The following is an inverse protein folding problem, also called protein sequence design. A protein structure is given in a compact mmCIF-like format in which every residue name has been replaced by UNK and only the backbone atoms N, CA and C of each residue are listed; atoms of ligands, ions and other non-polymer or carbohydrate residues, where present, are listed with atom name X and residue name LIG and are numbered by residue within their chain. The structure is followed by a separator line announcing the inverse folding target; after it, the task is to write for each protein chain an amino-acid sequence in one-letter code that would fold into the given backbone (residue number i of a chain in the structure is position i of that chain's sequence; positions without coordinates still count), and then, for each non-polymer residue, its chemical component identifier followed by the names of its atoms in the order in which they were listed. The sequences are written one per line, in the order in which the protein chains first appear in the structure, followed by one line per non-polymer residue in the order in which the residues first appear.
data_IF_119235651450
#
_entry.id   IF_119235651450
#
_cell.length_a   1.000
_cell.length_b   1.000
_cell.length_c   1.000
_cell.angle_alpha   90.00
_cell.angle_beta   90.00
_cell.angle_gamma   90.00
#
_symmetry.space_group_name_H-M   'P 1'
#
loop_
_entity.id
_entity.type
_entity.pdbx_description
1 polymer ?
#
# COMPACT_ATOMS: atom_id res chain seq x y z
N UNK A 1 17.29 -44.21 15.67
CA UNK A 1 17.43 -42.39 15.25
C UNK A 1 16.59 -42.18 13.98
N UNK A 2 15.54 -41.72 14.28
CA UNK A 2 14.73 -41.23 13.00
C UNK A 2 14.27 -39.79 13.35
N UNK A 3 14.15 -39.11 12.40
CA UNK A 3 13.70 -37.41 12.13
C UNK A 3 12.36 -37.21 12.83
N UNK A 4 12.31 -35.87 13.39
CA UNK A 4 11.65 -35.27 14.65
C UNK A 4 10.57 -34.66 13.52
N UNK A 5 9.68 -35.28 12.78
CA UNK A 5 8.68 -34.40 12.00
C UNK A 5 7.75 -33.42 12.57
N UNK A 6 7.19 -32.25 12.06
CA UNK A 6 7.54 -31.28 12.21
C UNK A 6 5.59 -31.11 11.93
N UNK A 7 4.75 -32.17 12.50
CA UNK A 7 3.24 -31.99 12.04
C UNK A 7 2.21 -31.43 13.01
N UNK A 8 3.03 -29.94 14.08
CA UNK A 8 2.01 -29.31 14.69
C UNK A 8 1.94 -28.29 13.67
N UNK A 9 2.15 -28.15 12.78
CA UNK A 9 1.89 -26.68 11.86
C UNK A 9 0.84 -27.36 11.15
N UNK A 10 0.62 -28.79 10.42
CA UNK A 10 -0.71 -29.00 9.93
C UNK A 10 -2.05 -28.66 10.39
N UNK A 11 -2.16 -29.04 11.83
CA UNK A 11 -3.52 -29.29 12.27
C UNK A 11 -3.61 -27.71 12.67
N UNK A 12 -3.17 -26.37 12.79
CA UNK A 12 -4.00 -25.32 12.93
C UNK A 12 -4.36 -24.29 11.94
N UNK A 13 -3.61 -25.08 10.35
CA UNK A 13 -4.62 -24.47 8.93
C UNK A 13 -5.32 -25.20 8.81
N UNK A 14 -5.88 -26.46 9.28
CA UNK A 14 -7.24 -27.03 8.87
C UNK A 14 -8.48 -26.44 9.45
N UNK A 15 -8.02 -25.95 10.61
CA UNK A 15 -9.45 -25.78 11.45
C UNK A 15 -10.01 -24.18 10.73
N UNK A 16 -8.99 -23.44 10.39
CA UNK A 16 -9.14 -22.04 10.22
C UNK A 16 -10.24 -22.05 8.59
N UNK A 17 -10.17 -23.14 8.16
CA UNK A 17 -11.42 -22.89 7.05
C UNK A 17 -12.63 -23.49 7.12
N UNK A 18 -13.02 -22.83 8.18
CA UNK A 18 -14.82 -23.21 8.21
C UNK A 18 -15.58 -22.23 8.88
N UNK A 19 -14.64 -21.18 9.36
CA UNK A 19 -15.98 -20.36 9.55
C UNK A 19 -16.49 -18.97 8.79
N UNK A 20 -16.82 -18.41 8.71
CA UNK A 20 -17.47 -17.23 8.17
C UNK A 20 -17.56 -16.82 6.17
N UNK A 21 -18.08 -17.35 5.74
CA UNK A 21 -19.02 -16.48 4.90
C UNK A 21 -18.79 -14.78 4.65
N UNK A 22 -17.59 -14.78 3.99
CA UNK A 22 -17.24 -13.04 3.42
C UNK A 22 -16.68 -12.99 2.28
N UNK A 23 -16.45 -13.34 0.98
CA UNK A 23 -15.71 -13.26 0.16
C UNK A 23 -15.04 -11.77 -0.46
N UNK A 24 -16.14 -10.78 -0.04
CA UNK A 24 -15.80 -8.72 -0.76
C UNK A 24 -14.87 -8.31 0.11
N UNK A 25 -14.91 -8.38 1.51
CA UNK A 25 -13.99 -7.59 2.40
C UNK A 25 -12.50 -8.15 2.22
N UNK A 26 -12.41 -9.27 2.49
CA UNK A 26 -10.78 -9.45 2.33
C UNK A 26 -9.90 -9.47 0.57
N UNK A 27 -10.87 -9.91 0.07
CA UNK A 27 -10.12 -9.10 -1.36
C UNK A 27 -9.87 -7.35 -1.51
N UNK A 28 -10.34 -6.95 -0.97
CA UNK A 28 -9.98 -5.19 -0.74
C UNK A 28 -8.81 -5.04 -0.11
N UNK A 29 -8.74 -6.09 1.32
CA UNK A 29 -7.17 -5.90 2.01
C UNK A 29 -6.24 -6.83 1.31
N UNK A 30 -6.18 -7.74 0.80
CA UNK A 30 -5.24 -8.76 -0.05
C UNK A 30 -4.47 -7.24 -1.71
N UNK A 31 -5.67 -6.47 -2.57
CA UNK A 31 -5.17 -5.88 -3.02
C UNK A 31 -4.97 -4.63 -2.70
N UNK A 32 -4.92 -4.29 -1.24
CA UNK A 32 -3.73 -3.32 -0.49
C UNK A 32 -2.42 -3.77 -0.57
N UNK A 33 -2.31 -5.11 -0.56
CA UNK A 33 -1.02 -5.81 -0.34
C UNK A 33 -0.18 -6.08 -1.85
N UNK A 34 -0.96 -5.92 -3.11
CA UNK A 34 -0.37 -6.70 -4.07
C UNK A 34 -0.02 -5.42 -5.22
N UNK A 35 -0.01 -3.84 -4.49
CA UNK A 35 0.75 -2.48 -5.39
C UNK A 35 2.15 -3.61 -5.82
N UNK A 36 2.03 -3.70 -7.37
CA UNK A 36 3.52 -4.19 -7.99
C UNK A 36 4.69 -3.05 -7.25
N UNK A 37 5.66 -3.68 -6.56
CA UNK A 37 6.54 -3.11 -5.71
C UNK A 37 7.46 -1.43 -6.57
N UNK A 38 7.06 -1.67 -8.06
CA UNK A 38 7.37 -0.70 -8.66
C UNK A 38 6.51 0.36 -8.28
N UNK A 39 5.24 0.21 -8.22
CA UNK A 39 4.59 1.13 -8.08
C UNK A 39 4.12 1.82 -6.61
N UNK A 40 4.84 1.24 -5.82
CA UNK A 40 5.14 1.57 -4.05
C UNK A 40 6.18 2.50 -4.21
N UNK A 41 7.31 1.91 -5.25
CA UNK A 41 8.47 2.89 -4.95
C UNK A 41 8.36 4.48 -5.65
N UNK A 42 7.41 4.37 -6.72
CA UNK A 42 6.86 5.31 -7.43
C UNK A 42 6.21 6.09 -6.74
N UNK A 43 5.02 5.95 -5.76
CA UNK A 43 4.38 6.49 -5.13
C UNK A 43 5.56 7.09 -3.91
N UNK A 44 6.25 6.39 -3.20
CA UNK A 44 7.10 7.14 -2.38
C UNK A 44 8.11 7.95 -2.62
N UNK A 45 8.50 7.85 -3.69
CA UNK A 45 9.63 9.32 -4.93
C UNK A 45 8.32 10.40 -4.80
N UNK A 46 7.31 9.76 -5.25
CA UNK A 46 6.06 10.94 -5.86
C UNK A 46 6.04 11.77 -4.33
N UNK A 47 5.80 10.95 -3.25
CA UNK A 47 5.06 11.91 -2.21
C UNK A 47 6.51 12.26 -1.25
N UNK A 48 7.58 11.95 -1.72
CA UNK A 48 8.91 13.02 -1.30
C UNK A 48 9.24 14.30 -1.97
N UNK A 49 9.44 14.01 -3.37
CA UNK A 49 9.40 15.33 -3.87
C UNK A 49 8.99 16.31 -3.66
N UNK A 50 7.11 15.73 -3.71
CA UNK A 50 6.34 16.74 -3.53
C UNK A 50 6.45 17.34 -2.28
N UNK A 51 6.80 16.79 -1.20
CA UNK A 51 7.27 17.64 -0.23
C UNK A 51 8.62 18.82 0.00
N UNK A 52 9.03 18.40 -0.82
CA UNK A 52 10.73 18.93 -1.01
C UNK A 52 10.68 20.46 -1.82
N UNK A 53 8.73 20.48 -2.81
CA UNK A 53 8.51 21.10 -3.67
C UNK A 53 7.80 22.02 -2.85
N UNK A 54 6.92 21.49 -2.24
CA UNK A 54 5.98 22.42 -2.10
C UNK A 54 5.59 22.16 0.09
N UNK A 55 6.74 22.09 0.28
CA UNK A 55 6.96 21.61 2.26
C UNK A 55 6.37 22.73 3.00
N UNK A 56 5.97 24.03 2.68
CA UNK A 56 5.04 24.68 3.92
C UNK A 56 3.38 24.39 3.72
N UNK A 57 2.96 24.00 2.36
CA UNK A 57 1.63 23.28 2.49
C UNK A 57 0.96 22.23 3.45
N UNK A 58 0.10 22.33 3.86
CA UNK A 58 -0.59 21.19 4.80
C UNK A 58 -0.57 19.96 3.60
N UNK A 59 -0.86 18.83 3.47
CA UNK A 59 -1.66 17.47 3.01
C UNK A 59 -3.15 17.81 2.12
N UNK A 60 -3.81 17.86 3.25
CA UNK A 60 -5.72 18.51 2.77
C UNK A 60 -5.67 19.83 1.71
N UNK A 61 -4.51 20.58 1.69
CA UNK A 61 -4.15 21.58 0.52
C UNK A 61 -4.00 20.97 -0.82
N UNK A 62 -3.08 20.61 -0.78
CA UNK A 62 -2.11 19.89 -1.84
C UNK A 62 -2.66 18.40 -2.33
N UNK A 63 -3.03 17.35 -1.68
CA UNK A 63 -3.70 16.21 -2.03
C UNK A 63 -4.36 15.78 -3.51
N UNK A 64 -5.40 16.98 -3.75
CA UNK A 64 -5.85 17.46 -4.88
C UNK A 64 -4.97 17.16 -6.15
N UNK A 65 -4.42 18.33 -5.68
CA UNK A 65 -3.06 18.26 -6.92
C UNK A 65 -2.44 16.97 -7.25
N UNK A 66 -1.65 16.56 -6.15
CA UNK A 66 -1.25 15.61 -6.24
C UNK A 66 -1.66 14.23 -6.88
N UNK A 67 -3.02 13.99 -6.95
CA UNK A 67 -3.92 12.87 -7.30
C UNK A 67 -4.10 13.56 -8.79
N UNK A 68 -4.02 14.63 -9.10
CA UNK A 68 -3.85 14.81 -10.76
C UNK A 68 -2.43 14.90 -11.28
N UNK A 69 -1.73 14.87 -10.35
CA UNK A 69 -0.36 14.77 -10.92
C UNK A 69 -0.15 13.43 -10.99
N UNK A 70 -0.78 12.60 -10.21
CA UNK A 70 -0.24 11.08 -10.47
C UNK A 70 -0.89 10.57 -11.76
N UNK A 71 -2.57 11.14 -12.03
CA UNK A 71 -3.02 10.36 -13.03
C UNK A 71 -2.02 10.71 -14.48
N UNK A 72 -0.72 11.88 -14.81
CA UNK A 72 -0.22 12.14 -15.53
C UNK A 72 0.96 11.15 -15.21
N UNK A 73 1.40 10.88 -14.01
CA UNK A 73 2.77 10.29 -13.66
C UNK A 73 2.97 8.87 -14.03
N UNK A 74 1.64 8.31 -13.94
CA UNK A 74 1.54 6.79 -13.77
C UNK A 74 1.77 6.11 -15.32
N UNK A 75 1.35 6.88 -16.45
CA UNK A 75 2.06 6.43 -17.80
C UNK A 75 0.96 5.02 -17.60
N UNK A 76 1.56 4.02 -18.43
CA UNK A 76 1.23 2.88 -18.73
C UNK A 76 1.13 1.97 -17.27
N UNK A 77 0.98 2.15 -16.41
CA UNK A 77 0.37 1.78 -15.10
C UNK A 77 -0.79 2.22 -14.48
N UNK A 78 -1.68 1.34 -15.33
CA UNK A 78 -3.14 1.51 -14.44
C UNK A 78 -3.97 1.80 -12.98
N UNK A 79 -2.74 2.02 -12.42
CA UNK A 79 -3.11 2.11 -10.88
C UNK A 79 -3.70 3.87 -10.71
N UNK A 80 -5.13 3.74 -9.74
CA UNK A 80 -5.63 5.00 -9.61
C UNK A 80 -4.99 5.33 -8.22
N UNK A 81 -4.83 6.86 -8.17
CA UNK A 81 -4.07 7.47 -7.00
C UNK A 81 -5.12 6.90 -5.47
N UNK A 82 -6.22 6.87 -5.78
CA UNK A 82 -6.45 5.67 -4.08
C UNK A 82 -6.09 4.78 -3.68
N UNK A 83 -5.43 3.97 -4.71
CA UNK A 83 -4.62 2.71 -4.43
C UNK A 83 -2.93 2.97 -3.69
N UNK A 84 -2.64 4.70 -4.20
CA UNK A 84 -1.52 4.79 -3.58
C UNK A 84 -1.02 6.15 -2.93
N UNK A 85 -2.55 6.68 -2.72
CA UNK A 85 -2.67 8.00 -1.67
C UNK A 85 -2.02 7.24 -0.69
N UNK A 86 -2.38 6.67 0.18
CA UNK A 86 -1.33 6.43 1.78
C UNK A 86 -0.30 6.29 1.87
N UNK A 87 0.53 5.86 0.84
CA UNK A 87 2.33 5.49 0.59
C UNK A 87 2.33 6.78 0.11
N UNK A 88 1.82 7.50 -0.65
CA UNK A 88 2.19 9.28 -1.19
C UNK A 88 2.03 10.27 0.28
N UNK A 89 1.18 9.80 1.11
CA UNK A 89 0.91 10.18 2.46
C UNK A 89 1.73 10.02 3.64
N UNK A 90 1.89 9.13 3.05
CA UNK A 90 3.27 8.72 4.32
C UNK A 90 4.28 8.90 4.00
N UNK A 91 4.77 9.16 2.73
CA UNK A 91 6.17 9.20 2.41
C UNK A 91 5.98 10.89 2.47
N UNK A 92 5.41 11.85 2.41
CA UNK A 92 5.21 13.28 2.47
C UNK A 92 5.17 13.57 3.92
N UNK A 93 4.55 12.84 5.45
CA UNK A 93 4.88 12.84 6.28
C UNK A 93 6.36 12.48 6.92
N UNK A 94 6.73 11.53 6.19
CA UNK A 94 8.14 11.00 6.56
C UNK A 94 9.16 12.28 6.86
N UNK A 95 9.04 13.15 5.74
CA UNK A 95 9.84 14.84 5.85
C UNK A 95 10.09 15.78 7.41
N UNK A 96 8.66 15.53 7.48
CA UNK A 96 8.19 16.39 8.55
C UNK A 96 8.53 15.93 10.49
N UNK A 97 9.40 14.72 10.11
CA UNK A 97 9.61 14.69 11.15
C UNK A 97 10.72 13.95 12.07
N UNK A 98 11.54 14.64 10.82
CA UNK A 98 13.18 15.36 11.23
C UNK A 98 13.33 16.92 11.70
#
# INVERSE_FOLDING_TARGET
MPPRNVDWLSSFIADEAREADAPAAAATVANVVSLSHRIRELAITYGLGARLHHGERHWDDIRDELARGWERLRGAEQVPWTHVEGEVEGAWRLVLAD
#
